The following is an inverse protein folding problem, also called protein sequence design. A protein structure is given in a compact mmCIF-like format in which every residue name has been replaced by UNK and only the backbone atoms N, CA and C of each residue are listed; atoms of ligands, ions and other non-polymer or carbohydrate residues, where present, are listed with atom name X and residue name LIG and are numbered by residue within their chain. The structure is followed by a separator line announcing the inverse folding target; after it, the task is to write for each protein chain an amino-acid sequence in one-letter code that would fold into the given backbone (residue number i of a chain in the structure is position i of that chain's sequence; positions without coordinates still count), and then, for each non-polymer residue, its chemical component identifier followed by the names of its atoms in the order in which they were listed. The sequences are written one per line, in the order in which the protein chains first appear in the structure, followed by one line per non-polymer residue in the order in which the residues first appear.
data_IF_453166092565
#
_entry.id   IF_453166092565
#
_cell.length_a   1.000
_cell.length_b   1.000
_cell.length_c   1.000
_cell.angle_alpha   90.00
_cell.angle_beta   90.00
_cell.angle_gamma   90.00
#
_symmetry.space_group_name_H-M   'P 1'
#
loop_
_entity.id
_entity.type
_entity.pdbx_description
1 polymer ?
#
# COMPACT_ATOMS: atom_id res chain seq x y z
N UNK A 1 -21.56 -20.16 -5.42
CA UNK A 1 -20.97 -20.23 -4.18
C UNK A 1 -19.38 -19.55 -4.76
N UNK A 2 -18.73 -18.53 -3.50
CA UNK A 2 -17.53 -18.23 -3.21
C UNK A 2 -16.65 -18.62 -3.54
N UNK A 3 -15.28 -18.29 -4.07
CA UNK A 3 -13.95 -19.13 -3.38
C UNK A 3 -13.15 -18.31 -2.15
N UNK A 4 -13.61 -18.98 -0.82
CA UNK A 4 -13.05 -18.33 0.05
C UNK A 4 -11.65 -17.87 0.44
N UNK A 5 -10.71 -19.17 -0.35
CA UNK A 5 -9.20 -18.45 -0.35
C UNK A 5 -9.06 -17.17 -1.01
N UNK A 6 -9.55 -17.39 -2.52
CA UNK A 6 -9.31 -15.98 -2.92
C UNK A 6 -10.02 -14.66 -2.30
N UNK A 7 -10.81 -14.79 -1.60
CA UNK A 7 -12.25 -13.63 -1.14
C UNK A 7 -10.68 -13.56 0.18
N UNK A 8 -10.05 -14.20 1.10
CA UNK A 8 -9.48 -13.75 2.10
C UNK A 8 -8.04 -13.25 1.96
N UNK A 9 -7.63 -13.51 0.66
CA UNK A 9 -6.38 -13.35 -0.15
C UNK A 9 -6.37 -11.42 -0.35
N UNK A 10 -7.51 -11.18 -0.96
CA UNK A 10 -8.08 -10.25 -1.22
C UNK A 10 -8.33 -8.97 -0.41
N UNK A 11 -8.82 -9.60 0.85
CA UNK A 11 -9.10 -9.14 2.25
C UNK A 11 -7.81 -8.47 2.57
N UNK A 12 -6.98 -9.26 2.83
CA UNK A 12 -5.43 -9.16 3.37
C UNK A 12 -4.55 -8.26 2.77
N UNK A 13 -4.82 -7.64 1.53
CA UNK A 13 -4.42 -6.95 0.13
C UNK A 13 -4.93 -5.64 0.62
N UNK A 14 -6.56 -5.48 0.46
CA UNK A 14 -7.32 -4.54 1.23
C UNK A 14 -6.58 -3.79 1.89
N UNK A 15 -6.10 -4.48 3.60
CA UNK A 15 -5.98 -4.11 4.94
C UNK A 15 -4.16 -3.47 4.18
N UNK A 16 -3.61 -4.25 3.25
CA UNK A 16 -2.65 -3.52 3.29
C UNK A 16 -2.56 -2.36 2.38
N UNK A 17 -3.48 -2.07 1.96
CA UNK A 17 -3.78 -0.71 1.25
C UNK A 17 -3.63 0.38 1.90
N UNK A 18 -4.80 0.11 2.93
CA UNK A 18 -5.07 0.97 3.66
C UNK A 18 -3.87 1.70 4.90
N UNK A 19 -3.07 0.22 5.38
CA UNK A 19 -1.81 0.26 6.26
C UNK A 19 -0.55 0.87 5.10
N UNK A 20 -0.66 0.73 3.92
CA UNK A 20 0.72 1.59 3.00
C UNK A 20 0.46 2.96 3.25
N UNK A 21 -0.98 2.94 3.11
CA UNK A 21 -1.25 4.51 2.84
C UNK A 21 -0.92 5.24 3.81
N UNK A 22 -1.43 4.73 5.23
CA UNK A 22 -1.15 5.43 6.39
C UNK A 22 0.21 5.48 6.66
N UNK A 23 0.87 4.38 6.01
CA UNK A 23 2.92 4.39 7.06
C UNK A 23 2.92 5.57 5.25
N UNK A 24 2.75 5.60 4.16
CA UNK A 24 3.42 6.67 3.31
C UNK A 24 3.05 8.25 3.65
N UNK A 25 1.94 8.30 4.05
CA UNK A 25 1.83 9.64 5.00
C UNK A 25 2.07 10.29 6.08
N UNK A 26 2.31 9.25 6.46
CA UNK A 26 3.17 9.41 8.27
C UNK A 26 4.95 9.45 7.71
N UNK A 27 5.54 8.75 7.04
CA UNK A 27 6.65 8.77 6.94
C UNK A 27 7.10 10.31 5.38
N UNK A 28 6.41 10.76 4.99
CA UNK A 28 6.72 11.52 3.86
C UNK A 28 5.71 12.37 4.15
N UNK A 29 4.42 12.83 4.52
CA UNK A 29 3.85 13.57 4.60
C UNK A 29 2.55 13.64 3.97
N UNK A 30 1.37 14.32 4.03
CA UNK A 30 0.55 14.70 3.50
C UNK A 30 -0.07 14.76 1.98
N UNK A 31 1.11 15.25 1.66
CA UNK A 31 0.22 15.47 0.22
C UNK A 31 0.83 14.07 -0.54
N UNK A 32 1.03 13.05 -0.15
CA UNK A 32 0.90 11.66 -0.69
C UNK A 32 -0.52 12.10 -0.54
N UNK A 33 -0.91 11.31 -2.22
CA UNK A 33 -2.22 11.13 -2.81
C UNK A 33 -1.93 9.82 -3.58
N UNK A 34 -3.05 8.46 -3.25
CA UNK A 34 -3.22 7.83 -4.05
C UNK A 34 -3.65 8.39 -5.36
N UNK A 35 -3.07 7.30 -6.37
CA UNK A 35 -3.07 7.92 -7.64
C UNK A 35 -3.76 6.56 -8.38
N UNK A 36 -3.79 5.16 -7.63
CA UNK A 36 -4.24 4.22 -8.53
C UNK A 36 -3.86 2.79 -7.15
N UNK A 37 -4.51 1.77 -7.21
CA UNK A 37 -4.76 0.41 -6.42
C UNK A 37 -5.05 -1.05 -7.84
N UNK A 38 -4.32 -1.47 -7.23
CA UNK A 38 -4.91 -3.22 -7.52
C UNK A 38 -4.90 -3.89 -6.28
N UNK A 39 -6.07 -4.99 -5.88
CA UNK A 39 -6.14 -5.41 -5.34
C UNK A 39 -6.38 -6.78 -5.53
N UNK A 40 -5.60 -7.93 -5.92
CA UNK A 40 -5.73 -8.67 -6.47
C UNK A 40 -5.26 -10.00 -5.57
N UNK A 41 -5.91 -11.23 -5.81
CA UNK A 41 -5.37 -12.38 -4.41
C UNK A 41 -3.72 -12.20 -4.35
N UNK A 42 -2.88 -12.30 -5.62
CA UNK A 42 -1.63 -12.46 -5.78
C UNK A 42 -0.74 -11.26 -5.45
N UNK A 43 -1.14 -10.29 -5.41
CA UNK A 43 -0.38 -9.05 -4.80
C UNK A 43 -1.57 -7.77 -4.49
N UNK A 44 -0.88 -6.59 -4.04
CA UNK A 44 -1.27 -5.83 -4.00
C UNK A 44 -0.35 -4.27 -4.85
N UNK A 45 -0.99 -3.75 -5.50
CA UNK A 45 0.06 -3.02 -5.68
C UNK A 45 -0.64 -1.46 -5.51
N UNK A 46 0.00 -0.91 -5.41
CA UNK A 46 -0.25 0.52 -5.18
C UNK A 46 0.26 2.04 -5.05
N UNK A 47 -0.31 2.83 -5.98
CA UNK A 47 0.24 3.80 -6.90
C UNK A 47 0.02 5.04 -6.34
N UNK A 48 0.94 6.41 -5.96
CA UNK A 48 1.16 7.23 -5.55
C UNK A 48 1.60 8.68 -5.97
N UNK A 49 1.09 9.93 -5.38
CA UNK A 49 2.08 10.66 -6.13
C UNK A 49 3.02 11.06 -4.98
N UNK A 50 4.37 11.57 -5.66
CA UNK A 50 5.48 12.23 -4.71
C UNK A 50 6.16 12.95 -5.30
N UNK A 51 7.06 13.83 -5.03
CA UNK A 51 7.59 14.74 -6.14
C UNK A 51 9.45 14.25 -6.58
N UNK A 52 9.94 12.85 -5.69
CA UNK A 52 11.29 12.21 -5.96
C UNK A 52 10.81 11.00 -6.00
N UNK A 53 11.59 10.25 -6.57
CA UNK A 53 11.80 8.45 -6.13
C UNK A 53 11.88 8.47 -4.65
N UNK A 54 11.59 7.37 -3.91
CA UNK A 54 12.05 7.08 -2.66
C UNK A 54 13.38 6.68 -1.78
N UNK A 55 13.61 7.58 -1.32
CA UNK A 55 15.45 6.95 -0.86
C UNK A 55 15.37 5.53 -0.07
N UNK A 56 16.43 4.82 0.32
CA UNK A 56 16.60 3.76 1.04
C UNK A 56 16.01 4.02 2.26
N UNK A 57 16.27 4.91 2.54
CA UNK A 57 16.06 5.27 4.67
C UNK A 57 14.13 5.49 4.71
N UNK A 58 14.09 5.79 3.34
CA UNK A 58 12.50 6.27 3.86
C UNK A 58 11.74 4.92 3.52
N UNK A 59 12.32 3.65 2.55
CA UNK A 59 11.82 2.96 2.05
C UNK A 59 11.77 2.08 3.83
N UNK A 60 12.93 1.58 4.34
CA UNK A 60 13.02 1.37 5.37
C UNK A 60 12.21 1.50 6.50
N UNK A 61 12.02 2.77 6.25
CA UNK A 61 11.29 3.46 7.69
C UNK A 61 9.69 3.04 7.29
N UNK A 62 9.08 2.74 6.25
CA UNK A 62 7.78 2.28 5.33
C UNK A 62 7.56 0.80 6.22
N UNK A 63 8.58 0.28 5.84
CA UNK A 63 8.74 -1.49 6.51
C UNK A 63 8.86 -1.47 7.69
N UNK A 64 8.63 -0.83 8.45
CA UNK A 64 9.41 -0.94 9.74
C UNK A 64 8.33 -0.18 10.59
N UNK A 65 7.20 0.52 10.27
CA UNK A 65 6.00 1.20 10.87
C UNK A 65 4.67 -0.10 11.20
#
# INVERSE_FOLDING_TARGET
MIDSKRRLEIQRHHTGTHLLHWALRTVLGDHVKQQGSWVGPERLRFDFSHFASLTKEEINRLKTL
#
